data_IF_123749393742
#
_entry.id   IF_123749393742
#
_cell.length_a   1.000
_cell.length_b   1.000
_cell.length_c   1.000
_cell.angle_alpha   90.00
_cell.angle_beta   90.00
_cell.angle_gamma   90.00
#
_symmetry.space_group_name_H-M   'P 1'
#
loop_
_entity.id
_entity.type
_entity.pdbx_description
1 polymer ?
#
# COMPACT_ATOMS: atom_id res chain seq x y z
N UNK A 1 -33.14 20.69 4.96
CA UNK A 1 -32.86 21.08 6.35
C UNK A 1 -31.76 20.09 6.79
N UNK A 2 -30.94 19.62 6.73
CA UNK A 2 -29.97 18.76 6.90
C UNK A 2 -28.95 19.10 7.62
N UNK A 3 -28.55 18.55 8.65
CA UNK A 3 -27.51 19.08 9.86
C UNK A 3 -25.74 18.28 9.67
N UNK A 4 -25.04 19.40 9.28
CA UNK A 4 -23.68 18.86 9.01
C UNK A 4 -22.95 18.50 10.65
N UNK A 5 -22.49 17.15 10.64
CA UNK A 5 -21.53 16.58 11.62
C UNK A 5 -20.19 17.91 11.65
N UNK A 6 -19.74 18.84 12.25
CA UNK A 6 -18.08 18.86 12.39
C UNK A 6 -17.25 17.62 12.98
N UNK A 7 -16.68 17.17 12.85
CA UNK A 7 -15.43 16.32 13.53
C UNK A 7 -14.82 17.03 13.65
N UNK A 8 -14.17 17.75 14.53
CA UNK A 8 -13.27 18.57 15.14
C UNK A 8 -12.83 17.62 16.64
N UNK A 9 -11.13 17.72 15.53
CA UNK A 9 -9.60 17.18 16.25
C UNK A 9 -9.21 17.82 16.82
N UNK A 10 -8.68 17.91 18.19
CA UNK A 10 -8.60 18.50 18.94
C UNK A 10 -7.00 18.56 18.71
N UNK A 11 -5.72 19.67 18.33
CA UNK A 11 -4.77 20.19 18.07
C UNK A 11 -4.44 20.29 19.59
N UNK A 12 -3.39 19.35 19.84
CA UNK A 12 -2.47 19.30 21.03
C UNK A 12 -1.26 20.13 21.02
N UNK A 13 -1.21 21.42 21.46
CA UNK A 13 0.05 22.24 21.35
C UNK A 13 1.03 21.78 22.09
N UNK A 14 2.33 21.84 21.56
CA UNK A 14 3.05 20.90 22.63
C UNK A 14 4.46 22.42 22.92
N UNK A 15 4.29 23.19 24.00
CA UNK A 15 5.22 23.88 24.71
C UNK A 15 6.58 23.16 24.54
N UNK A 16 7.39 23.97 23.99
CA UNK A 16 8.86 23.55 24.21
C UNK A 16 9.69 24.33 25.05
N UNK A 17 9.90 23.12 26.31
CA UNK A 17 11.14 23.73 26.67
C UNK A 17 12.64 23.97 26.11
N UNK A 18 13.11 25.39 26.49
CA UNK A 18 14.58 25.76 26.00
C UNK A 18 15.56 25.39 27.32
N UNK A 19 16.05 24.22 27.47
CA UNK A 19 17.33 24.31 28.16
C UNK A 19 18.86 24.65 27.94
N UNK A 20 19.74 25.53 28.57
CA UNK A 20 20.96 26.30 28.52
C UNK A 20 21.74 24.77 28.69
N UNK A 21 22.81 25.33 28.13
CA UNK A 21 24.34 24.50 28.57
C UNK A 21 24.84 25.10 29.76
N UNK A 22 25.38 23.52 30.62
CA UNK A 22 26.41 24.12 31.53
C UNK A 22 27.46 22.88 31.59
N UNK A 23 28.29 23.41 31.69
CA UNK A 23 29.67 23.41 31.51
C UNK A 23 30.70 22.75 32.50
N UNK A 24 31.38 21.61 32.64
CA UNK A 24 32.44 21.67 33.49
C UNK A 24 32.50 20.34 34.19
N UNK A 25 33.31 19.37 34.37
CA UNK A 25 34.07 18.90 35.19
C UNK A 25 34.24 17.03 34.78
N UNK A 26 35.91 17.34 34.77
CA UNK A 26 36.61 16.14 34.32
C UNK A 26 36.47 15.18 35.77
N UNK A 27 36.49 14.05 35.68
CA UNK A 27 37.11 13.27 36.99
C UNK A 27 36.97 11.79 35.93
N UNK A 28 38.29 11.61 35.75
CA UNK A 28 38.66 10.12 35.60
C UNK A 28 38.01 8.98 36.59
N UNK A 29 37.30 7.82 36.94
CA UNK A 29 37.10 6.68 37.94
C UNK A 29 37.06 5.78 36.82
N UNK A 30 37.61 4.33 36.47
CA UNK A 30 37.77 3.05 35.90
C UNK A 30 36.56 2.59 36.67
N UNK A 31 35.68 1.72 36.16
CA UNK A 31 34.98 0.70 36.58
C UNK A 31 35.25 -0.34 35.18
N UNK A 32 36.05 -1.05 35.39
CA UNK A 32 36.21 -1.98 34.25
C UNK A 32 34.62 -3.14 34.86
N UNK A 33 33.13 -2.72 33.80
CA UNK A 33 32.10 -3.32 34.01
C UNK A 33 32.68 -4.21 32.56
N UNK A 34 32.85 -5.55 33.07
CA UNK A 34 32.32 -6.60 32.34
C UNK A 34 31.12 -6.64 31.78
N UNK A 35 31.00 -5.73 30.69
CA UNK A 35 29.52 -5.83 29.92
C UNK A 35 29.38 -7.08 29.57
N UNK A 36 28.99 -8.23 29.92
CA UNK A 36 28.46 -9.06 29.06
C UNK A 36 27.84 -8.41 28.07
N UNK A 37 27.98 -8.10 26.66
CA UNK A 37 27.69 -8.25 25.19
C UNK A 37 26.96 -9.28 25.05
N UNK A 38 25.87 -9.78 25.55
CA UNK A 38 25.04 -10.57 24.98
C UNK A 38 24.17 -9.77 23.61
N UNK A 39 25.22 -9.74 22.56
CA UNK A 39 24.53 -9.81 21.44
C UNK A 39 23.34 -10.70 21.60
N UNK A 40 22.08 -10.50 21.48
CA UNK A 40 20.96 -11.26 21.51
C UNK A 40 21.14 -11.94 20.10
N UNK A 41 21.85 -12.76 19.75
CA UNK A 41 22.24 -13.62 17.94
C UNK A 41 20.13 -13.20 18.45
N UNK A 42 20.20 -13.01 17.59
CA UNK A 42 18.76 -12.82 16.84
C UNK A 42 18.88 -14.48 16.43
N UNK A 43 18.16 -15.50 17.25
CA UNK A 43 18.26 -16.83 17.52
C UNK A 43 17.08 -17.35 15.88
N UNK A 44 17.62 -16.98 15.67
CA UNK A 44 17.43 -17.58 13.62
C UNK A 44 15.94 -18.32 14.11
N UNK A 45 14.39 -17.56 14.18
CA UNK A 45 13.48 -18.39 14.97
C UNK A 45 13.27 -20.05 14.61
N UNK A 46 13.27 -20.63 15.00
CA UNK A 46 12.79 -22.29 13.90
C UNK A 46 11.77 -22.18 13.08
N UNK A 47 12.42 -22.20 11.36
CA UNK A 47 11.29 -21.97 10.86
C UNK A 47 10.37 -22.69 11.14
N UNK A 48 8.98 -22.06 11.00
CA UNK A 48 7.93 -22.52 11.15
C UNK A 48 8.01 -23.71 10.22
N UNK A 49 6.94 -24.41 11.27
CA UNK A 49 6.95 -26.34 10.84
C UNK A 49 6.11 -25.89 9.29
N UNK A 50 7.26 -26.70 8.16
CA UNK A 50 6.89 -26.15 6.80
C UNK A 50 5.06 -26.53 6.25
N UNK A 51 4.85 -25.63 5.94
CA UNK A 51 3.20 -24.98 5.56
C UNK A 51 2.87 -26.02 5.22
N UNK A 52 1.96 -26.84 5.00
CA UNK A 52 1.45 -28.13 4.63
C UNK A 52 0.79 -27.59 3.02
N UNK A 53 0.71 -28.66 2.09
CA UNK A 53 0.53 -27.98 0.64
C UNK A 53 -1.21 -27.63 0.42
N UNK A 54 -2.15 -28.16 1.40
CA UNK A 54 -2.87 -27.78 1.88
C UNK A 54 -3.43 -26.19 2.00
N UNK A 55 -2.39 -25.90 3.23
CA UNK A 55 -2.31 -24.68 3.86
C UNK A 55 -1.72 -23.84 2.58
N UNK A 56 -0.66 -23.64 1.89
CA UNK A 56 -0.52 -23.08 0.59
C UNK A 56 -1.81 -22.85 -0.38
N UNK A 57 -2.27 -24.11 -0.90
CA UNK A 57 -3.70 -24.09 -1.73
C UNK A 57 -4.74 -23.57 -1.21
N UNK A 58 -4.76 -23.23 -0.44
CA UNK A 58 -6.18 -22.33 0.23
C UNK A 58 -5.85 -20.76 0.55
N UNK A 59 -4.31 -20.71 0.76
CA UNK A 59 -3.88 -19.01 0.73
C UNK A 59 -3.77 -18.63 -0.96
N UNK A 60 -3.68 -19.61 -1.78
CA UNK A 60 -3.76 -19.32 -3.20
C UNK A 60 -4.93 -18.99 -3.29
N UNK A 61 -6.34 -19.68 -3.52
CA UNK A 61 -7.89 -19.54 -3.66
C UNK A 61 -7.70 -18.45 -3.06
N UNK A 62 -7.68 -17.63 -1.72
CA UNK A 62 -8.15 -16.39 -1.13
C UNK A 62 -7.50 -15.47 -1.92
N UNK A 63 -5.74 -15.24 -1.83
CA UNK A 63 -5.58 -14.58 -2.90
C UNK A 63 -5.78 -14.04 -4.13
N UNK A 64 -6.42 -15.28 -4.76
CA UNK A 64 -7.03 -14.99 -6.12
C UNK A 64 -8.96 -15.08 -6.47
N UNK A 65 -9.48 -15.13 -4.75
CA UNK A 65 -10.91 -14.73 -4.91
C UNK A 65 -11.47 -13.34 -4.76
N UNK A 66 -12.13 -13.09 -6.00
CA UNK A 66 -12.45 -12.03 -5.95
C UNK A 66 -13.93 -12.20 -5.36
N UNK A 67 -14.50 -13.05 -4.83
CA UNK A 67 -16.04 -13.12 -4.08
C UNK A 67 -15.26 -13.52 -2.35
N UNK A 68 -14.11 -13.27 -2.15
CA UNK A 68 -14.10 -13.56 -0.46
C UNK A 68 -14.26 -12.22 0.12
N UNK A 69 -14.74 -11.32 -0.76
CA UNK A 69 -15.67 -10.16 0.24
C UNK A 69 -17.06 -9.39 -0.41
N UNK A 70 -17.50 -8.59 -0.10
CA UNK A 70 -18.76 -7.75 -0.57
C UNK A 70 -18.80 -6.88 -1.64
N UNK A 71 -17.05 -6.42 -1.92
CA UNK A 71 -16.53 -6.31 -3.71
C UNK A 71 -16.06 -6.70 -4.28
N UNK A 72 -15.85 -6.97 -5.60
CA UNK A 72 -15.68 -8.03 -6.89
C UNK A 72 -13.98 -7.88 -6.83
N UNK A 73 -12.90 -7.83 -5.73
CA UNK A 73 -12.05 -7.95 -5.75
C UNK A 73 -10.93 -8.42 -5.12
N UNK A 74 -10.12 -9.24 -5.55
CA UNK A 74 -8.96 -9.93 -4.62
C UNK A 74 -7.77 -9.55 -4.80
N UNK A 75 -6.97 -10.21 -3.72
CA UNK A 75 -5.82 -9.23 -3.80
C UNK A 75 -4.85 -9.59 -4.66
N UNK A 76 -4.87 -10.28 -6.13
CA UNK A 76 -4.17 -10.41 -7.07
C UNK A 76 -4.57 -9.58 -8.11
N UNK A 77 -5.27 -8.64 -8.15
CA UNK A 77 -5.64 -7.27 -8.59
C UNK A 77 -4.72 -6.22 -8.35
N UNK A 78 -4.70 -6.47 -6.96
CA UNK A 78 -3.82 -5.23 -6.74
C UNK A 78 -1.83 -5.25 -6.52
N UNK A 79 -2.33 -6.33 -6.69
CA UNK A 79 -0.55 -7.42 -6.06
C UNK A 79 0.03 -8.46 -7.17
N UNK A 80 0.80 -8.12 -6.70
CA UNK A 80 1.83 -9.22 -7.86
C UNK A 80 2.54 -10.76 -7.24
N UNK A 81 2.44 -11.62 -7.00
CA UNK A 81 2.79 -12.71 -6.64
C UNK A 81 4.44 -13.41 -7.91
N UNK A 82 4.23 -12.17 -8.45
CA UNK A 82 5.40 -12.86 -9.67
C UNK A 82 6.53 -11.23 -9.65
N UNK A 83 7.94 -11.43 -9.82
CA UNK A 83 8.97 -10.11 -9.97
C UNK A 83 8.46 -9.58 -11.00
N UNK A 84 7.77 -8.49 -11.00
CA UNK A 84 7.32 -7.34 -11.96
C UNK A 84 7.93 -7.08 -13.10
N UNK A 85 9.29 -6.35 -12.69
CA UNK A 85 10.10 -6.15 -13.73
C UNK A 85 11.01 -7.11 -15.01
N UNK A 86 10.88 -8.61 -14.41
CA UNK A 86 10.75 -9.85 -15.36
C UNK A 86 9.94 -10.24 -16.56
N UNK A 87 8.81 -9.63 -15.59
CA UNK A 87 7.97 -9.73 -16.93
C UNK A 87 7.79 -7.98 -17.30
N UNK A 88 8.76 -8.44 -18.50
CA UNK A 88 8.49 -6.18 -19.70
C UNK A 88 7.17 -6.40 -20.53
N UNK A 89 6.21 -7.75 -20.18
CA UNK A 89 5.04 -7.75 -20.48
C UNK A 89 3.74 -7.42 -19.38
N UNK A 90 4.15 -7.81 -18.59
CA UNK A 90 3.23 -7.14 -17.37
C UNK A 90 1.85 -6.47 -17.64
N UNK A 91 1.04 -7.06 -18.29
CA UNK A 91 0.13 -6.50 -18.72
C UNK A 91 -0.60 -5.48 -17.69
N UNK A 92 0.07 -5.75 -16.38
CA UNK A 92 -1.24 -4.75 -15.30
C UNK A 92 -0.26 -4.20 -14.64
N UNK A 93 -0.04 -2.40 -14.32
CA UNK A 93 0.61 -1.55 -13.40
C UNK A 93 0.05 -2.02 -12.11
N UNK A 94 0.21 -2.86 -11.25
CA UNK A 94 -0.60 -3.35 -9.86
C UNK A 94 0.10 -2.03 -8.61
N UNK A 95 -0.86 -1.41 -8.56
CA UNK A 95 -1.03 -0.81 -7.12
C UNK A 95 0.02 -0.87 -6.03
N UNK A 96 -0.48 -2.18 -5.55
CA UNK A 96 0.15 -2.50 -4.57
C UNK A 96 1.75 -3.37 -4.84
N UNK A 97 2.54 -3.15 -3.85
CA UNK A 97 4.18 -4.23 -4.19
C UNK A 97 3.80 -5.45 -4.05
N UNK A 98 4.84 -6.33 -5.22
CA UNK A 98 4.81 -7.80 -4.83
C UNK A 98 4.51 -8.24 -3.30
N UNK A 99 3.48 -9.07 -2.88
CA UNK A 99 3.29 -10.14 -1.84
C UNK A 99 4.64 -10.93 -1.90
N UNK A 100 6.23 -11.03 -2.74
CA UNK A 100 7.24 -11.73 -2.36
C UNK A 100 8.10 -10.65 -1.44
N UNK A 101 8.37 -11.92 -0.38
CA UNK A 101 8.72 -11.87 1.08
C UNK A 101 7.84 -11.06 2.21
N UNK A 102 7.09 -11.52 1.80
CA UNK A 102 5.59 -10.32 2.70
C UNK A 102 5.63 -11.23 3.99
N UNK A 103 5.87 -12.21 4.05
CA UNK A 103 5.50 -13.34 5.18
C UNK A 103 6.81 -12.99 5.93
N UNK A 104 7.77 -12.33 5.80
CA UNK A 104 9.23 -12.05 6.66
C UNK A 104 8.89 -10.75 6.88
N UNK A 105 8.16 -9.95 6.02
CA UNK A 105 8.28 -8.79 6.83
C UNK A 105 8.31 -8.63 8.12
N UNK A 106 8.96 -7.23 8.52
CA UNK A 106 8.93 -6.51 9.89
C UNK A 106 7.79 -5.67 10.49
N UNK A 107 7.39 -5.00 9.17
CA UNK A 107 6.42 -3.93 8.84
C UNK A 107 5.47 -4.04 7.74
N UNK A 108 4.37 -3.73 8.05
CA UNK A 108 3.70 -3.45 6.76
C UNK A 108 2.45 -1.86 6.68
N UNK A 109 2.29 -1.84 5.92
CA UNK A 109 1.29 -0.37 6.12
C UNK A 109 1.56 0.70 6.71
N UNK A 110 2.83 0.97 6.63
CA UNK A 110 3.78 2.15 7.50
C UNK A 110 3.89 2.05 8.69
N UNK A 111 4.17 0.91 8.81
CA UNK A 111 4.36 0.55 10.88
C UNK A 111 3.04 0.38 11.22
N UNK A 112 1.47 0.34 10.44
CA UNK A 112 0.80 0.15 11.15
C UNK A 112 0.67 -1.37 11.76
N UNK A 113 1.15 -2.49 10.99
CA UNK A 113 1.28 -3.68 11.28
C UNK A 113 2.35 -4.00 11.49
N UNK A 114 2.80 -4.35 12.77
CA UNK A 114 4.94 -4.66 13.56
C UNK A 114 4.21 -6.25 14.23
N UNK A 115 5.26 -7.12 14.55
CA UNK A 115 5.86 -7.88 15.22
C UNK A 115 4.26 -9.23 14.79
N UNK A 116 4.11 -9.37 16.53
CA UNK A 116 2.68 -10.17 16.78
C UNK A 116 1.49 -9.82 15.24
N UNK A 117 1.40 -8.89 15.29
CA UNK A 117 -0.24 -8.47 14.42
C UNK A 117 -0.09 -8.59 12.87
N UNK A 118 1.48 -8.82 12.04
CA UNK A 118 1.69 -9.12 11.22
C UNK A 118 1.39 -10.57 10.92
N UNK A 119 1.54 -11.32 12.06
CA UNK A 119 1.11 -13.04 11.93
C UNK A 119 -0.42 -12.95 12.03
N UNK A 120 -0.64 -12.18 13.17
CA UNK A 120 -2.73 -12.34 13.12
C UNK A 120 -2.95 -11.90 12.02
N UNK A 121 -2.41 -10.76 11.06
CA UNK A 121 -3.27 -9.67 10.01
C UNK A 121 -2.96 -10.78 8.77
N UNK A 122 -1.68 -11.37 8.17
CA UNK A 122 -1.73 -11.68 7.19
C UNK A 122 -0.86 -10.90 6.35
N UNK A 123 0.00 -10.57 6.90
CA UNK A 123 1.42 -9.27 6.66
C UNK A 123 0.46 -8.70 6.34
N UNK A 124 -0.80 -7.72 6.93
CA UNK A 124 -1.60 -6.73 6.16
C UNK A 124 -2.20 -6.87 5.10
N UNK A 125 -2.94 -8.29 4.77
CA UNK A 125 -3.96 -8.43 4.52
C UNK A 125 -5.52 -8.46 5.00
N UNK A 126 -5.25 -8.63 5.86
CA UNK A 126 -6.73 -8.14 6.87
C UNK A 126 -7.50 -6.74 6.46
N UNK A 127 -6.02 -5.61 6.32
CA UNK A 127 -6.17 -4.10 5.85
C UNK A 127 -7.04 -4.09 4.70
N UNK A 128 -6.58 -4.80 3.63
CA UNK A 128 -6.65 -4.69 2.32
C UNK A 128 -8.37 -5.90 2.11
N UNK A 129 -8.52 -6.48 2.90
CA UNK A 129 -9.98 -7.68 3.12
C UNK A 129 -11.01 -6.62 3.56
N UNK A 130 -10.56 -5.47 4.56
CA UNK A 130 -11.68 -4.65 5.10
C UNK A 130 -11.27 -3.55 4.53
N UNK A 131 -10.71 -2.59 3.96
CA UNK A 131 -10.65 -1.77 3.17
C UNK A 131 -10.87 -1.83 1.45
N UNK A 132 -10.84 -2.62 0.70
CA UNK A 132 -11.19 -2.98 -0.56
C UNK A 132 -11.93 -4.02 -1.03
N UNK A 133 -11.75 -5.20 -0.06
CA UNK A 133 -12.72 -6.07 -0.47
C UNK A 133 -14.25 -5.84 0.38
N UNK A 134 -14.24 -4.90 1.23
CA UNK A 134 -15.79 -4.46 1.87
C UNK A 134 -15.72 -5.92 2.77
N UNK A 135 -15.05 -6.57 3.55
CA UNK A 135 -15.00 -7.63 4.37
C UNK A 135 -14.66 -7.24 6.19
N UNK A 136 -15.95 -7.86 6.69
CA UNK A 136 -15.68 -7.27 8.23
C UNK A 136 -15.96 -5.83 8.57
N UNK A 137 -15.96 -5.65 9.78
CA UNK A 137 -15.95 -4.26 10.20
C UNK A 137 -14.62 -3.63 10.68
N UNK A 138 -13.90 -4.63 11.45
CA UNK A 138 -12.37 -4.45 11.81
C UNK A 138 -11.61 -5.37 11.24
N UNK A 139 -10.34 -5.24 11.49
CA UNK A 139 -9.07 -6.15 11.30
C UNK A 139 -9.37 -7.78 12.06
N UNK A 140 -9.96 -8.03 12.76
CA UNK A 140 -10.11 -9.32 13.62
C UNK A 140 -11.57 -10.22 13.34
N UNK A 141 -12.37 -9.26 12.21
CA UNK A 141 -13.17 -10.09 11.51
C UNK A 141 -13.01 -10.06 9.74
N UNK A 142 -12.11 -9.27 9.79
CA UNK A 142 -11.56 -9.20 8.56
C UNK A 142 -11.17 -10.59 7.64
N UNK A 143 -9.93 -10.81 8.31
CA UNK A 143 -9.82 -12.41 8.46
C UNK A 143 -9.66 -13.47 9.61
N UNK A 144 -9.97 -14.55 9.93
CA UNK A 144 -9.75 -15.12 10.40
C UNK A 144 -8.13 -15.80 11.06
N UNK A 145 -7.93 -16.24 11.67
CA UNK A 145 -6.50 -17.08 12.12
C UNK A 145 -6.09 -18.03 11.38
N UNK A 146 -7.29 -18.75 10.58
CA UNK A 146 -7.07 -19.90 9.49
C UNK A 146 -6.33 -19.11 8.64
N UNK A 147 -7.13 -18.30 7.92
CA UNK A 147 -7.11 -17.65 6.69
C UNK A 147 -5.73 -16.63 6.75
N UNK A 148 -5.15 -15.84 7.84
CA UNK A 148 -4.36 -15.86 7.88
C UNK A 148 -2.93 -16.19 8.10
N UNK A 149 -2.68 -17.90 8.77
CA UNK A 149 -1.84 -18.41 8.11
C UNK A 149 -1.95 -19.12 6.78
N UNK A 150 -3.41 -19.25 6.53
CA UNK A 150 -3.50 -19.56 4.66
C UNK A 150 -2.33 -18.46 3.50
N UNK A 151 -2.93 -17.82 3.75
CA UNK A 151 -2.16 -16.44 3.11
C UNK A 151 -0.53 -16.22 3.17
N UNK A 152 -0.30 -16.03 4.87
CA UNK A 152 1.17 -16.31 4.99
C UNK A 152 1.91 -17.53 4.55
N UNK A 153 1.48 -18.63 4.27
CA UNK A 153 1.76 -19.92 3.23
C UNK A 153 1.99 -19.90 2.66
N UNK A 154 1.03 -19.35 1.62
CA UNK A 154 0.79 -19.05 0.41
C UNK A 154 2.13 -18.15 0.10
N UNK A 155 1.92 -16.91 0.73
CA UNK A 155 3.11 -15.77 0.54
C UNK A 155 4.88 -16.49 0.35
N UNK A 156 4.78 -17.14 1.60
CA UNK A 156 6.23 -17.94 1.83
C UNK A 156 6.29 -18.67 0.63
N UNK A 157 5.48 -19.52 0.37
CA UNK A 157 5.55 -20.48 -1.14
C UNK A 157 6.16 -19.94 -2.25
N UNK A 158 5.61 -18.79 -2.83
CA UNK A 158 5.74 -17.85 -3.99
C UNK A 158 7.13 -16.85 -3.69
N UNK A 159 7.61 -17.18 -2.76
CA UNK A 159 8.83 -15.93 -2.15
C UNK A 159 10.27 -16.32 -2.21
N UNK A 160 11.05 -16.02 -3.43
CA UNK A 160 12.33 -16.89 -2.98
C UNK A 160 13.04 -17.07 -2.51
N UNK A 161 12.87 -16.09 -1.18
CA UNK A 161 13.79 -15.77 0.51
C UNK A 161 14.76 -15.80 0.52
N UNK A 162 15.03 -14.48 -0.79
CA UNK A 162 16.14 -13.60 -0.55
C UNK A 162 15.79 -12.18 -0.28
N UNK A 163 14.48 -11.61 -0.48
CA UNK A 163 13.72 -10.46 -0.46
C UNK A 163 13.65 -9.95 0.95
N UNK A 164 14.08 -8.32 0.94
CA UNK A 164 14.18 -7.29 1.86
C UNK A 164 13.06 -7.26 3.11
N UNK A 165 13.44 -7.86 4.79
CA UNK A 165 12.57 -7.80 5.68
C UNK A 165 11.81 -6.09 6.15
N UNK A 166 12.89 -5.23 5.19
CA UNK A 166 12.27 -3.93 5.11
C UNK A 166 11.98 -3.42 4.57
N UNK A 167 10.96 -3.17 3.26
CA UNK A 167 10.18 -2.79 1.91
C UNK A 167 10.15 -1.01 2.32
N UNK A 168 11.19 -0.02 1.68
CA UNK A 168 10.77 0.78 1.62
C UNK A 168 9.61 1.44 1.18
N UNK A 169 8.97 2.10 1.97
CA UNK A 169 7.32 2.66 0.90
C UNK A 169 7.56 3.83 0.23
N UNK A 170 7.19 4.59 -0.85
CA UNK A 170 7.16 5.63 -1.20
C UNK A 170 5.74 6.37 -1.52
N UNK A 171 4.49 5.74 -0.45
CA UNK A 171 3.34 5.98 -0.37
C UNK A 171 3.35 7.67 -0.10
N UNK A 172 2.76 8.75 -0.56
CA UNK A 172 1.66 10.07 -1.17
C UNK A 172 0.82 9.87 0.29
N UNK A 173 0.31 9.29 0.78
CA UNK A 173 -0.89 9.03 1.20
C UNK A 173 -0.89 9.22 2.85
N UNK A 174 -0.17 9.60 3.52
CA UNK A 174 0.14 9.96 4.58
C UNK A 174 -0.08 11.80 4.94
N UNK A 175 -0.24 12.40 6.32
CA UNK A 175 -0.04 13.63 6.28
C UNK A 175 1.06 14.61 6.00
N UNK A 176 2.28 13.43 6.78
CA UNK A 176 3.68 13.86 6.50
C UNK A 176 4.55 14.01 5.18
N UNK A 177 3.36 13.63 4.05
CA UNK A 177 3.89 13.34 2.92
C UNK A 177 3.29 14.55 2.15
N UNK A 178 2.57 15.12 2.50
CA UNK A 178 2.02 16.41 1.84
C UNK A 178 2.72 17.42 1.00
N UNK A 179 4.28 17.82 1.27
CA UNK A 179 4.70 18.18 0.33
C UNK A 179 5.44 18.11 -0.74
N UNK A 180 5.76 16.28 -0.40
CA UNK A 180 5.84 15.54 -1.59
C UNK A 180 5.04 15.29 -2.56
N UNK A 181 3.76 14.94 -2.57
CA UNK A 181 2.54 15.09 -3.10
C UNK A 181 2.63 16.36 -3.49
N UNK A 182 2.55 17.35 -3.23
CA UNK A 182 2.15 18.73 -4.14
C UNK A 182 3.18 18.48 -4.78
N UNK A 183 4.67 18.60 -4.38
CA UNK A 183 5.78 18.40 -5.73
C UNK A 183 5.28 17.29 -6.71
N UNK A 184 4.71 16.21 -6.69
CA UNK A 184 4.74 15.43 -7.55
C UNK A 184 3.24 15.68 -8.19
N UNK A 185 2.93 16.06 -7.76
CA UNK A 185 1.27 16.83 -8.50
C UNK A 185 1.97 17.82 -9.41
N UNK A 186 2.52 18.93 -8.94
CA UNK A 186 3.29 19.58 -9.97
C UNK A 186 4.13 19.74 -11.05
N UNK A 187 4.51 18.64 -10.47
CA UNK A 187 5.62 18.05 -11.95
C UNK A 187 4.58 17.54 -12.80
N UNK A 188 3.49 16.55 -12.65
CA UNK A 188 2.87 16.34 -13.14
C UNK A 188 2.09 17.03 -14.34
N UNK A 189 1.72 18.54 -13.57
CA UNK A 189 1.13 19.55 -14.41
C UNK A 189 1.75 20.62 -15.34
N UNK A 190 3.37 20.68 -15.23
CA UNK A 190 3.92 21.16 -15.61
C UNK A 190 4.45 20.73 -16.71
N UNK A 191 3.93 19.11 -17.33
CA UNK A 191 4.17 18.56 -18.23
C UNK A 191 3.43 18.06 -19.80
N UNK A 192 3.28 18.67 -20.25
CA UNK A 192 2.43 18.45 -21.67
C UNK A 192 2.49 16.79 -21.88
N UNK A 193 1.20 16.28 -21.43
CA UNK A 193 1.07 14.73 -21.08
C UNK A 193 0.80 14.15 -22.84
N UNK A 194 1.08 12.93 -22.93
CA UNK A 194 1.05 12.10 -24.47
C UNK A 194 -0.47 11.79 -23.75
N UNK A 195 -2.15 11.67 -24.99
CA UNK A 195 -3.21 11.03 -24.65
C UNK A 195 -2.44 9.64 -25.29
N UNK A 196 -2.02 8.98 -26.42
CA UNK A 196 -2.13 7.58 -26.41
C UNK A 196 -0.70 6.84 -25.31
N UNK A 197 -0.21 7.31 -24.83
CA UNK A 197 0.49 6.48 -23.62
C UNK A 197 -0.47 6.60 -22.57
N UNK A 198 -0.89 7.86 -22.13
CA UNK A 198 -1.83 7.72 -21.28
C UNK A 198 -3.09 6.50 -21.17
N UNK A 199 -3.44 6.66 -22.57
CA UNK A 199 -4.28 5.26 -22.51
C UNK A 199 -4.13 3.76 -22.49
N UNK A 200 -2.93 3.68 -22.87
CA UNK A 200 -1.73 2.23 -22.52
C UNK A 200 -1.62 2.91 -20.30
N UNK A 201 -1.61 3.46 -20.02
CA UNK A 201 -1.28 3.85 -18.67
C UNK A 201 -2.63 3.38 -18.08
N UNK A 202 -4.03 4.13 -18.79
CA UNK A 202 -5.41 3.55 -18.55
C UNK A 202 -5.38 2.70 -18.47
N UNK A 203 -5.40 1.62 -19.74
CA UNK A 203 -5.83 0.25 -19.66
C UNK A 203 -5.16 -0.78 -18.93
N UNK A 204 -3.73 -0.19 -18.82
CA UNK A 204 -2.86 -1.41 -17.41
C UNK A 204 -2.87 -0.99 -16.15
N UNK A 205 -3.22 0.16 -14.95
CA UNK A 205 -3.69 0.50 -14.41
C UNK A 205 -5.00 0.87 -13.93
N UNK A 206 -5.87 0.77 -14.57
CA UNK A 206 -7.26 1.72 -14.24
C UNK A 206 -8.50 1.17 -15.00
N UNK A 207 -8.52 0.33 -16.08
CA UNK A 207 -9.72 -0.09 -16.81
C UNK A 207 -10.09 -0.95 -15.73
N UNK A 208 -9.43 -1.61 -15.34
CA UNK A 208 -10.35 -3.27 -14.55
C UNK A 208 -11.44 -2.49 -13.82
N UNK A 209 -11.15 -1.51 -13.10
CA UNK A 209 -11.66 -0.61 -12.26
C UNK A 209 -12.97 0.11 -12.96
N UNK A 210 -12.19 0.60 -13.46
CA UNK A 210 -13.38 2.12 -14.27
C UNK A 210 -13.95 1.98 -15.57
N UNK A 211 -13.90 0.53 -16.38
CA UNK A 211 -14.53 0.05 -17.29
C UNK A 211 -15.51 -0.78 -17.12
N UNK A 212 -16.47 -1.05 -17.57
CA UNK A 212 -18.02 -1.71 -17.46
C UNK A 212 -17.57 -3.66 -17.65
N UNK A 213 -17.51 -4.45 -17.18
CA UNK A 213 -17.10 -5.53 -16.40
C UNK A 213 -16.83 -6.32 -15.68
N UNK A 214 -16.44 -7.49 -15.71
CA UNK A 214 -16.38 -8.34 -14.36
C UNK A 214 -16.10 -7.74 -12.98
N UNK A 215 -15.56 -6.80 -12.79
CA UNK A 215 -14.82 -5.82 -11.63
C UNK A 215 -15.58 -4.50 -11.68
N UNK A 216 -15.84 -3.76 -12.21
CA UNK A 216 -16.57 -2.57 -12.49
C UNK A 216 -16.93 -1.49 -11.06
N UNK A 217 -15.86 -1.94 -10.03
CA UNK A 217 -15.30 -1.34 -8.90
C UNK A 217 -15.54 -0.13 -8.49
N UNK A 218 -15.39 0.71 -9.95
CA UNK A 218 -14.81 2.19 -9.34
C UNK A 218 -16.32 2.48 -11.01
N UNK A 219 -16.40 4.10 -10.82
CA UNK A 219 -17.42 5.36 -11.46
C UNK A 219 -17.30 4.92 -12.99
N UNK A 220 -17.62 5.09 -13.92
CA UNK A 220 -17.53 5.44 -15.16
C UNK A 220 -16.65 6.80 -15.40
N UNK A 221 -15.59 6.47 -15.88
CA UNK A 221 -15.21 7.74 -15.75
C UNK A 221 -15.14 9.09 -17.08
N UNK A 222 -15.96 8.28 -18.15
CA UNK A 222 -16.50 9.26 -19.39
C UNK A 222 -17.63 9.80 -19.15
N UNK A 223 -18.07 9.80 -17.78
CA UNK A 223 -19.54 10.48 -17.36
C UNK A 223 -18.97 11.86 -16.42
N UNK A 224 -17.72 11.62 -16.48
CA UNK A 224 -17.09 12.83 -14.81
C UNK A 224 -16.40 14.10 -15.85
N UNK A 225 -16.41 15.24 -15.36
CA UNK A 225 -15.48 16.51 -15.11
C UNK A 225 -14.52 16.37 -14.22
N UNK A 226 -13.15 16.16 -14.79
CA UNK A 226 -11.86 16.46 -13.80
C UNK A 226 -11.19 17.30 -13.49
N UNK A 227 -10.96 17.77 -12.23
CA UNK A 227 -9.96 19.07 -12.09
C UNK A 227 -8.18 17.88 -12.31
N UNK A 228 -7.83 18.52 -13.19
CA UNK A 228 -6.43 18.03 -13.84
C UNK A 228 -5.66 17.58 -12.24
N UNK A 229 -5.46 18.53 -11.38
CA UNK A 229 -4.56 18.34 -9.93
C UNK A 229 -5.30 17.65 -8.96
N UNK A 230 -6.70 17.98 -8.94
CA UNK A 230 -7.24 16.40 -7.51
C UNK A 230 -6.99 15.46 -8.15
N UNK A 231 -7.55 15.17 -9.66
CA UNK A 231 -7.37 13.71 -10.19
C UNK A 231 -5.93 13.11 -9.99
N UNK A 232 -5.06 13.85 -10.24
CA UNK A 232 -3.44 13.46 -9.97
C UNK A 232 -3.21 12.89 -8.22
N UNK A 233 -3.42 13.52 -7.59
CA UNK A 233 -4.05 13.61 -6.68
C UNK A 233 -4.68 12.46 -5.94
N UNK A 234 -5.88 12.33 -6.37
CA UNK A 234 -6.83 10.76 -6.07
C UNK A 234 -6.05 9.56 -6.57
N UNK A 235 -4.99 9.99 -7.77
CA UNK A 235 -4.16 8.64 -8.18
C UNK A 235 -3.65 8.16 -7.24
N UNK A 236 -2.52 9.19 -6.81
CA UNK A 236 -1.29 8.80 -6.00
C UNK A 236 -2.03 8.80 -4.35
N UNK A 237 -2.78 8.89 -3.82
CA UNK A 237 -3.29 8.99 -2.45
C UNK A 237 -4.67 8.04 -2.42
N UNK A 238 -5.19 7.06 -3.19
CA UNK A 238 -6.04 6.49 -3.34
C UNK A 238 -7.47 7.31 -2.83
N UNK A 239 -8.60 6.41 -2.81
CA UNK A 239 -9.83 6.82 -2.11
C UNK A 239 -10.94 6.03 -1.86
N UNK A 240 -11.51 5.57 -0.88
CA UNK A 240 -12.55 4.16 -0.30
C UNK A 240 -12.14 3.17 -1.04
N UNK A 241 -12.47 2.22 -2.11
CA UNK A 241 -12.36 1.23 -3.13
C UNK A 241 -11.14 1.49 -4.06
N UNK A 242 -10.71 2.69 -4.38
CA UNK A 242 -9.94 3.05 -4.88
C UNK A 242 -8.66 3.11 -4.51
N UNK A 243 -7.86 2.19 -4.76
CA UNK A 243 -6.13 1.90 -4.61
C UNK A 243 -5.36 3.37 -4.71
N UNK A 244 -4.06 3.86 -3.87
CA UNK A 244 -3.34 4.37 -4.27
C UNK A 244 -2.38 3.49 -5.23
N UNK A 245 -1.80 4.75 -6.28
CA UNK A 245 -0.59 4.23 -6.92
C UNK A 245 0.53 5.53 -6.68
N UNK A 246 1.74 4.64 -6.24
CA UNK A 246 3.04 5.53 -5.39
C UNK A 246 3.59 5.89 -6.87
N UNK A 247 4.69 6.82 -7.06
CA UNK A 247 5.17 7.71 -7.39
C UNK A 247 6.04 6.73 -8.99
N UNK A 248 6.51 5.32 -7.60
CA UNK A 248 7.35 4.81 -8.56
C UNK A 248 6.47 3.46 -9.43
N UNK A 249 5.02 3.47 -9.16
CA UNK A 249 4.06 2.54 -9.69
C UNK A 249 4.31 3.63 -11.01
N UNK A 250 3.04 4.56 -10.94
CA UNK A 250 3.05 5.64 -11.77
C UNK A 250 3.51 7.15 -11.31
N UNK A 251 4.87 7.48 -12.48
CA UNK A 251 5.59 8.71 -12.60
C UNK A 251 4.98 9.50 -12.74
N UNK A 252 5.35 11.10 -12.30
CA UNK A 252 4.90 12.38 -12.77
C UNK A 252 4.33 12.08 -14.12
N UNK A 253 5.78 11.36 -15.36
CA UNK A 253 5.12 11.73 -16.28
C UNK A 253 3.78 10.63 -16.87
N UNK A 254 3.83 9.48 -16.30
CA UNK A 254 2.47 8.42 -16.33
C UNK A 254 1.43 9.27 -15.98
N UNK A 255 1.35 10.54 -14.96
CA UNK A 255 0.05 11.03 -14.57
C UNK A 255 -0.35 12.24 -15.44
N UNK A 256 0.76 12.63 -16.20
CA UNK A 256 0.69 13.60 -17.25
C UNK A 256 0.15 13.65 -18.34
N UNK A 257 0.66 11.99 -18.38
CA UNK A 257 -0.28 11.39 -19.88
C UNK A 257 -1.23 10.71 -19.58
N UNK A 258 -1.86 10.35 -18.35
CA UNK A 258 -3.03 9.64 -17.85
C UNK A 258 -4.08 10.75 -17.85
N UNK A 259 -3.65 11.87 -17.42
CA UNK A 259 -4.87 13.49 -17.34
C UNK A 259 -4.96 13.98 -18.87
N UNK A 260 -3.54 13.83 -20.24
CA UNK A 260 -4.18 13.92 -21.26
C UNK A 260 -5.00 12.72 -21.82
N UNK A 261 -5.23 12.01 -21.37
CA UNK A 261 -5.84 10.77 -21.98
C UNK A 261 -7.64 10.63 -21.51
N UNK A 262 -7.58 10.92 -20.33
CA UNK A 262 -8.65 10.92 -19.38
C UNK A 262 -9.18 12.46 -19.99
N UNK A 263 -8.80 13.75 -20.35
CA UNK A 263 -9.48 14.53 -21.21
C UNK A 263 -10.20 14.38 -22.61
N UNK A 264 -9.93 13.34 -23.40
CA UNK A 264 -9.87 12.83 -24.40
C UNK A 264 -11.51 11.72 -24.30
N UNK A 265 -11.48 11.08 -23.33
CA UNK A 265 -12.49 10.40 -23.24
C UNK A 265 -13.49 11.18 -21.98
N UNK A 266 -13.58 12.01 -21.44
CA UNK A 266 -14.66 13.13 -21.12
C UNK A 266 -15.78 13.53 -21.48
N UNK A 267 -17.02 13.26 -21.51
CA UNK A 267 -17.79 13.96 -22.61
C UNK A 267 -17.85 15.77 -22.17
N UNK A 268 -17.37 16.28 -23.30
CA UNK A 268 -17.39 18.03 -23.31
C UNK A 268 -19.06 18.28 -22.72
N UNK A 269 -19.51 19.30 -21.52
CA UNK A 269 -20.56 19.59 -20.84
C UNK A 269 -21.27 20.25 -22.50
N UNK A 270 -22.39 20.29 -22.56
CA UNK A 270 -22.86 20.57 -23.72
C UNK A 270 -23.81 21.99 -23.56
#
# INVERSE_FOLDING_TARGET
>A
MGAGLKVMWPVRTIRGHVARPVMSGLLALGCLVFGSCAEKADRARPADPAFSASLVMQGKEIFYDRRFGARPVACADCHADYVENRIRAARDIKPGRPILGAYRRISAWNGEFTGGALRRYGAGAARCALLYQGRGRSYDDALTRSESRALLAYFQAVSPGDEPRHVAWTALNRPADSLRLSEAVEKALRRRGDPERGGEVFDRACRMCHVPGDMAAGPDLRSRVFDAAATARLVWTGRDAMPFFPPDKLSPADAADLLAFLQTIMKRPR
#
